data_IF_125480010359
#
_entry.id   IF_125480010359
#
_cell.length_a   1.000
_cell.length_b   1.000
_cell.length_c   1.000
_cell.angle_alpha   90.00
_cell.angle_beta   90.00
_cell.angle_gamma   90.00
#
_symmetry.space_group_name_H-M   'P 1'
#
loop_
_entity.id
_entity.type
_entity.pdbx_description
1 polymer ?
#
# COMPACT_ATOMS: atom_id res chain seq x y z
N UNK A 1 23.42 7.61 -0.07
CA UNK A 1 22.14 7.38 0.76
C UNK A 1 21.35 6.30 0.33
N UNK A 2 21.48 5.24 0.70
CA UNK A 2 21.09 4.30 -0.52
C UNK A 2 19.66 3.60 0.24
N UNK A 3 18.88 2.82 -0.54
CA UNK A 3 17.01 2.59 -0.46
C UNK A 3 17.13 2.51 1.27
N UNK A 4 15.68 3.13 1.68
CA UNK A 4 15.58 2.75 2.86
C UNK A 4 14.43 2.06 3.21
N UNK A 5 14.52 1.32 3.74
CA UNK A 5 13.37 0.12 4.02
C UNK A 5 12.88 0.00 5.45
N UNK A 6 11.52 0.34 5.54
CA UNK A 6 10.83 0.04 6.88
C UNK A 6 9.50 -0.91 7.24
N UNK A 7 9.52 -1.63 7.94
CA UNK A 7 8.38 -2.26 8.39
C UNK A 7 7.10 -1.60 8.67
N UNK A 8 5.84 -2.32 7.89
CA UNK A 8 4.73 -1.21 8.53
C UNK A 8 3.98 -2.33 8.39
N UNK A 9 2.79 -1.77 9.76
CA UNK A 9 1.55 -3.07 9.59
C UNK A 9 0.38 -2.65 8.16
N UNK A 10 -0.18 -2.77 7.66
CA UNK A 10 -1.28 -2.87 6.98
C UNK A 10 -2.41 -3.94 7.38
N UNK A 11 -3.45 -2.68 7.74
CA UNK A 11 -4.49 -3.05 8.18
C UNK A 11 -6.11 -2.84 7.22
N UNK A 12 -6.77 -3.67 7.63
CA UNK A 12 -8.31 -3.18 7.24
C UNK A 12 -8.94 -2.36 8.21
N UNK A 13 -9.04 -1.12 7.78
CA UNK A 13 -9.60 -0.37 8.70
C UNK A 13 -11.42 -0.22 9.35
N UNK A 14 -12.27 -1.36 8.58
CA UNK A 14 -13.04 -2.19 8.94
C UNK A 14 -12.98 -3.08 9.88
N UNK A 15 -12.13 -3.75 9.66
CA UNK A 15 -11.96 -4.73 10.97
C UNK A 15 -10.12 -4.95 11.28
N UNK A 16 -9.59 -4.51 12.19
CA UNK A 16 -8.36 -4.05 13.03
C UNK A 16 -7.82 -5.65 13.14
N UNK A 17 -8.67 -6.50 13.26
CA UNK A 17 -7.90 -7.92 13.26
C UNK A 17 -7.18 -8.50 12.26
N UNK A 18 -7.76 -8.05 10.68
CA UNK A 18 -7.01 -8.08 10.14
C UNK A 18 -5.39 -7.15 9.15
N UNK A 19 -4.77 -7.80 9.65
CA UNK A 19 -3.55 -6.95 10.13
C UNK A 19 -2.51 -7.79 9.61
N UNK A 20 -1.39 -7.15 8.40
CA UNK A 20 -0.43 -7.80 8.27
C UNK A 20 1.32 -7.09 8.37
N UNK A 21 2.30 -7.34 8.82
CA UNK A 21 3.13 -6.55 8.28
C UNK A 21 3.97 -6.89 7.18
N UNK A 22 4.73 -5.79 6.08
CA UNK A 22 5.13 -5.92 5.27
C UNK A 22 5.86 -4.60 5.17
N UNK A 23 6.97 -5.19 4.38
CA UNK A 23 8.77 -4.20 4.06
C UNK A 23 7.71 -3.63 2.84
N UNK A 24 8.20 -2.20 3.40
CA UNK A 24 8.52 -1.24 2.21
C UNK A 24 9.41 -0.24 1.89
N UNK A 25 9.79 0.25 0.89
CA UNK A 25 11.01 1.05 0.38
C UNK A 25 10.19 2.35 0.46
N UNK A 26 11.23 3.20 1.20
CA UNK A 26 10.43 4.48 1.18
C UNK A 26 10.89 5.16 -0.13
N UNK A 27 10.06 5.36 -0.73
CA UNK A 27 9.97 6.88 -1.93
C UNK A 27 9.21 8.11 -1.91
N UNK A 28 9.91 9.33 -1.36
CA UNK A 28 9.39 10.42 -1.16
C UNK A 28 8.70 10.75 -2.87
N UNK A 29 8.83 10.46 -3.91
CA UNK A 29 7.94 10.78 -4.85
C UNK A 29 6.64 9.69 -5.22
N UNK A 30 6.34 9.26 -3.78
CA UNK A 30 5.11 8.05 -4.49
C UNK A 30 4.27 9.00 -3.69
N UNK A 31 3.02 9.01 -4.74
CA UNK A 31 1.88 9.61 -3.96
C UNK A 31 0.90 8.50 -3.44
N UNK A 32 1.34 7.12 -3.65
CA UNK A 32 0.64 6.19 -3.12
C UNK A 32 1.30 5.04 -2.65
N UNK A 33 1.06 4.24 -1.73
CA UNK A 33 1.85 2.97 -1.15
C UNK A 33 1.09 1.50 -2.19
N UNK A 34 2.17 0.90 -2.23
CA UNK A 34 1.62 0.05 -3.05
C UNK A 34 2.17 -1.12 -2.10
N UNK A 35 0.87 -2.12 -2.43
CA UNK A 35 0.99 -3.63 -1.63
C UNK A 35 0.67 -4.63 -2.45
N UNK A 36 1.05 -5.84 -2.34
CA UNK A 36 1.03 -6.89 -2.89
C UNK A 36 -0.48 -7.06 -3.17
N UNK A 37 -1.55 -6.82 -4.43
CA UNK A 37 -2.41 -7.37 -4.47
C UNK A 37 -2.87 -8.57 -3.34
N UNK A 38 -2.11 -9.66 -3.42
CA UNK A 38 -2.54 -10.88 -2.60
C UNK A 38 -2.45 -10.59 -1.37
N UNK A 39 -2.18 -9.91 -0.52
CA UNK A 39 -1.76 -9.35 0.92
C UNK A 39 -3.35 -8.18 1.11
N UNK A 40 -3.55 -7.65 0.46
CA UNK A 40 -4.87 -6.87 0.07
C UNK A 40 -6.34 -7.44 0.21
N UNK A 41 -6.42 -9.09 -0.32
CA UNK A 41 -7.50 -9.52 -0.84
C UNK A 41 -7.33 -10.55 0.84
N UNK A 42 -6.20 -10.70 0.90
CA UNK A 42 -6.01 -11.52 2.49
C UNK A 42 -6.72 -10.80 3.65
N UNK A 43 -5.94 -9.37 3.49
CA UNK A 43 -6.99 -8.54 4.62
C UNK A 43 -8.03 -8.28 4.31
N UNK A 44 -8.79 -8.24 3.12
CA UNK A 44 -10.44 -8.11 3.24
C UNK A 44 -10.60 -7.06 2.56
N UNK A 45 -9.64 -6.32 1.77
CA UNK A 45 -9.74 -4.57 1.49
C UNK A 45 -10.45 -4.70 -0.02
N UNK A 46 -11.12 -3.95 0.00
CA UNK A 46 -11.52 -4.39 -1.84
C UNK A 46 -11.68 -3.29 -2.31
N UNK A 47 -10.79 -2.93 -3.39
CA UNK A 47 -10.80 -1.43 -4.49
C UNK A 47 -12.43 -1.00 -4.23
N UNK A 48 -12.10 0.34 -4.52
CA UNK A 48 -13.50 0.98 -4.46
C UNK A 48 -13.45 2.03 -6.06
N UNK A 49 -11.86 2.26 -6.75
CA UNK A 49 -11.66 3.01 -7.41
C UNK A 49 -10.86 2.29 -8.27
N UNK A 50 -10.72 2.85 -9.69
CA UNK A 50 -9.40 2.37 -10.66
C UNK A 50 -8.94 3.56 -11.04
N UNK A 51 -7.57 3.83 -11.29
CA UNK A 51 -6.42 4.87 -11.70
C UNK A 51 -6.00 4.96 -12.92
N UNK A 52 -5.57 5.17 -13.79
CA UNK A 52 -4.84 5.52 -14.39
C UNK A 52 -3.31 5.84 -14.44
N UNK A 53 -2.37 5.25 -14.06
CA UNK A 53 -0.91 5.74 -13.52
C UNK A 53 0.17 5.97 -15.21
N UNK A 54 0.51 6.91 -14.56
CA UNK A 54 2.17 7.10 -15.78
C UNK A 54 3.15 6.98 -14.86
N UNK A 55 4.18 5.50 -15.42
CA UNK A 55 5.18 4.82 -15.07
C UNK A 55 6.53 5.57 -15.41
N UNK A 56 7.75 5.53 -15.13
CA UNK A 56 8.71 6.13 -15.28
C UNK A 56 9.25 6.17 -16.77
N UNK A 57 8.90 4.60 -17.26
CA UNK A 57 9.43 4.54 -18.59
C UNK A 57 7.97 4.93 -19.75
N UNK A 58 7.02 5.79 -19.01
CA UNK A 58 6.37 6.31 -20.16
C UNK A 58 4.87 5.77 -20.30
N UNK A 59 4.92 4.61 -19.63
CA UNK A 59 4.17 3.73 -20.18
C UNK A 59 2.66 3.92 -18.90
N UNK A 60 1.29 3.51 -19.99
CA UNK A 60 -0.03 4.05 -19.18
C UNK A 60 -0.56 2.58 -18.65
N UNK A 61 -0.27 2.75 -16.83
CA UNK A 61 -0.77 1.12 -16.71
C UNK A 61 -2.72 2.08 -15.73
N UNK A 62 -3.32 0.95 -15.68
CA UNK A 62 -4.50 1.06 -14.94
C UNK A 62 -4.11 0.34 -13.39
N UNK A 63 -4.54 0.82 -12.39
CA UNK A 63 -4.35 0.31 -10.99
C UNK A 63 -6.00 0.58 -10.22
N UNK A 64 -6.37 -0.78 -10.14
CA UNK A 64 -7.89 -0.70 -8.50
C UNK A 64 -6.76 0.06 -7.58
N UNK A 65 -7.72 0.96 -6.78
CA UNK A 65 -7.44 1.72 -5.41
C UNK A 65 -8.24 1.19 -4.33
N UNK A 66 -7.92 0.63 -3.30
CA UNK A 66 -8.45 0.17 -1.75
C UNK A 66 -8.09 1.16 -0.88
N UNK A 67 -8.53 1.46 0.02
CA UNK A 67 -8.26 1.95 1.64
C UNK A 67 -7.63 1.37 2.81
N UNK A 68 -6.45 0.78 3.08
CA UNK A 68 -5.53 0.59 4.51
C UNK A 68 -5.17 1.84 5.09
N UNK A 69 -5.34 1.11 6.70
CA UNK A 69 -4.66 1.86 7.59
C UNK A 69 -3.30 1.51 7.91
N UNK A 70 -2.09 2.44 7.98
CA UNK A 70 -1.10 1.82 8.32
C UNK A 70 -0.38 1.82 9.72
N UNK A 71 -0.06 1.21 10.74
CA UNK A 71 0.84 1.59 11.83
C UNK A 71 2.37 1.51 11.84
N UNK A 72 2.91 2.39 11.99
CA UNK A 72 4.51 2.32 12.24
C UNK A 72 5.12 3.07 13.29
N UNK A 73 6.28 2.65 13.81
CA UNK A 73 6.50 2.93 15.45
C UNK A 73 5.30 3.32 16.60
N UNK A 74 4.11 2.56 16.58
CA UNK A 74 3.28 2.41 17.26
C UNK A 74 2.35 3.90 16.75
N UNK A 75 2.55 4.44 15.47
CA UNK A 75 2.08 5.28 15.09
C UNK A 75 1.17 5.11 14.23
N UNK A 76 -0.59 5.31 14.33
CA UNK A 76 -1.48 4.90 13.35
C UNK A 76 -1.80 5.88 12.11
#
# INVERSE_FOLDING_TARGET
>A
MELTFVIATVENPADIKKRKEVEFMVDSGAVYSIVPRTILQELGIVPHSIRTFILANGEKVERELGTAAFEYQERR
#
